data_IF_507310432122
#
_entry.id   IF_507310432122
#
_cell.length_a   1.000
_cell.length_b   1.000
_cell.length_c   1.000
_cell.angle_alpha   90.00
_cell.angle_beta   90.00
_cell.angle_gamma   90.00
#
_symmetry.space_group_name_H-M   'P 1'
#
loop_
_entity.id
_entity.type
_entity.pdbx_description
1 polymer ?
#
# COMPACT_ATOMS: atom_id res chain seq x y z
N UNK A 1 -41.66 -67.41 32.07
CA UNK A 1 -41.57 -65.97 31.38
C UNK A 1 -40.64 -65.26 31.29
N UNK A 2 -40.74 -64.70 30.41
CA UNK A 2 -40.26 -63.27 29.70
C UNK A 2 -38.30 -63.77 29.82
N UNK A 3 -37.70 -63.63 28.23
CA UNK A 3 -36.49 -63.41 28.32
C UNK A 3 -35.94 -61.72 28.37
N UNK A 4 -35.53 -60.71 28.33
CA UNK A 4 -35.29 -59.60 28.84
C UNK A 4 -33.67 -59.65 28.28
N UNK A 5 -32.79 -59.50 26.95
CA UNK A 5 -31.96 -59.26 26.49
C UNK A 5 -31.44 -57.75 26.42
N UNK A 6 -30.61 -57.27 27.15
CA UNK A 6 -29.95 -55.87 26.98
C UNK A 6 -29.12 -55.31 26.04
N UNK A 7 -29.91 -54.24 25.18
CA UNK A 7 -29.22 -53.90 23.79
C UNK A 7 -28.66 -52.91 24.79
N UNK A 8 -27.01 -52.71 24.80
CA UNK A 8 -25.89 -51.47 25.11
C UNK A 8 -26.10 -50.95 23.32
N UNK A 9 -26.49 -50.02 23.07
CA UNK A 9 -26.52 -48.89 22.14
C UNK A 9 -25.36 -48.00 22.23
N UNK A 10 -24.25 -48.07 22.24
CA UNK A 10 -23.13 -47.08 22.58
C UNK A 10 -23.80 -46.38 21.18
N UNK A 11 -23.72 -44.90 21.32
CA UNK A 11 -23.92 -43.65 19.76
C UNK A 11 -22.53 -43.10 20.23
N UNK A 12 -21.77 -43.31 18.93
CA UNK A 12 -20.55 -42.44 18.68
C UNK A 12 -20.77 -41.17 18.19
N UNK A 13 -20.61 -40.43 18.70
CA UNK A 13 -20.71 -38.62 18.44
C UNK A 13 -19.38 -38.74 17.77
N UNK A 14 -19.69 -38.32 16.17
CA UNK A 14 -18.51 -37.92 15.80
C UNK A 14 -18.51 -37.12 15.28
N UNK A 15 -17.51 -35.93 15.87
CA UNK A 15 -17.46 -33.98 15.71
C UNK A 15 -16.88 -34.16 14.37
N UNK A 16 -17.51 -34.05 13.20
CA UNK A 16 -16.88 -33.31 12.52
C UNK A 16 -16.35 -31.84 12.42
N UNK A 17 -15.18 -31.47 12.75
CA UNK A 17 -14.77 -30.49 12.24
C UNK A 17 -15.01 -29.60 11.02
N UNK A 18 -15.89 -28.88 10.74
CA UNK A 18 -16.08 -28.08 9.51
C UNK A 18 -15.47 -27.20 9.73
N UNK A 19 -14.01 -26.80 8.71
CA UNK A 19 -13.55 -26.19 8.70
C UNK A 19 -14.45 -24.84 8.07
N UNK A 20 -14.09 -23.51 8.86
CA UNK A 20 -14.79 -22.56 8.54
C UNK A 20 -14.75 -21.91 7.65
N UNK A 21 -15.30 -21.57 6.34
CA UNK A 21 -14.87 -20.69 4.66
C UNK A 21 -14.22 -19.26 5.81
N UNK A 22 -13.44 -18.71 4.64
CA UNK A 22 -13.05 -17.65 5.28
C UNK A 22 -14.19 -16.47 4.46
N UNK A 23 -14.85 -15.62 5.36
CA UNK A 23 -15.28 -14.10 5.18
C UNK A 23 -14.82 -13.35 4.41
N UNK A 24 -15.74 -13.19 3.27
CA UNK A 24 -15.39 -11.94 1.89
C UNK A 24 -14.51 -10.90 3.03
N UNK A 25 -14.67 -10.59 4.41
CA UNK A 25 -13.89 -9.32 4.47
C UNK A 25 -12.65 -10.05 5.07
N UNK A 26 -12.16 -11.11 5.36
CA UNK A 26 -10.90 -12.13 5.63
C UNK A 26 -10.20 -12.32 4.24
N UNK A 27 -10.58 -12.51 3.58
CA UNK A 27 -10.43 -13.13 1.91
C UNK A 27 -9.74 -11.37 1.47
N UNK A 28 -10.54 -9.96 1.24
CA UNK A 28 -10.29 -9.17 1.12
C UNK A 28 -9.24 -8.59 2.12
N UNK A 29 -8.90 -8.67 3.05
CA UNK A 29 -7.93 -8.39 3.67
C UNK A 29 -6.39 -9.16 3.24
N UNK A 30 -6.61 -10.33 3.65
CA UNK A 30 -5.58 -10.87 3.35
C UNK A 30 -5.39 -11.04 1.86
N UNK A 31 -5.94 -10.83 0.87
CA UNK A 31 -5.23 -10.53 -0.62
C UNK A 31 -4.71 -8.77 -0.26
N UNK A 32 -4.79 -7.78 0.36
CA UNK A 32 -4.54 -6.51 0.41
C UNK A 32 -3.17 -6.73 1.11
N UNK A 33 -2.99 -8.06 1.69
CA UNK A 33 -1.96 -7.98 2.43
C UNK A 33 -0.77 -8.90 1.77
N UNK A 34 -1.47 -9.70 1.01
CA UNK A 34 -0.80 -10.18 -0.39
C UNK A 34 0.51 -9.49 -1.16
N UNK A 35 -0.75 -8.34 -1.92
CA UNK A 35 -0.11 -7.41 -2.65
C UNK A 35 0.69 -6.97 -1.95
N UNK A 36 0.95 -6.30 -0.50
CA UNK A 36 1.82 -5.21 -0.11
C UNK A 36 2.76 -5.93 0.04
N UNK A 37 2.87 -7.38 0.05
CA UNK A 37 4.12 -8.11 1.02
C UNK A 37 4.82 -8.04 -0.61
N UNK A 38 4.43 -8.67 -1.69
CA UNK A 38 4.47 -8.93 -3.20
C UNK A 38 5.56 -7.42 -3.44
N UNK A 39 4.61 -6.30 -3.33
CA UNK A 39 5.31 -5.45 -4.00
C UNK A 39 6.74 -4.68 -3.05
N UNK A 40 6.73 -5.39 -1.72
CA UNK A 40 7.85 -4.74 -0.64
C UNK A 40 8.82 -6.21 -0.77
N UNK A 41 8.50 -6.52 -1.66
CA UNK A 41 9.20 -7.95 -2.22
C UNK A 41 9.97 -8.73 -0.97
N UNK A 42 8.81 -8.47 -0.39
CA UNK A 42 8.82 -9.76 0.98
C UNK A 42 7.90 -10.93 0.44
N UNK A 43 8.73 -11.51 -0.90
CA UNK A 43 8.31 -13.00 -1.26
C UNK A 43 7.31 -14.23 -0.72
N UNK A 44 8.54 -14.48 0.87
CA UNK A 44 7.65 -15.78 1.55
C UNK A 44 6.10 -15.06 2.08
N UNK A 45 6.06 -14.21 2.87
CA UNK A 45 4.70 -13.54 3.07
C UNK A 45 3.99 -13.67 2.23
N UNK A 46 4.12 -13.12 1.09
CA UNK A 46 3.29 -12.70 -0.34
C UNK A 46 2.98 -14.26 -0.68
N UNK A 47 3.54 -15.19 -0.56
CA UNK A 47 3.35 -16.81 -0.55
C UNK A 47 2.18 -17.43 0.17
N UNK A 48 2.57 -17.30 0.92
CA UNK A 48 1.73 -17.35 2.58
C UNK A 48 0.45 -17.38 2.29
N UNK A 49 0.35 -15.53 1.99
CA UNK A 49 -1.41 -14.83 1.61
C UNK A 49 -2.02 -15.51 0.64
N UNK A 50 -1.36 -15.69 -0.39
CA UNK A 50 -1.69 -16.48 -1.89
C UNK A 50 -2.17 -17.53 -2.02
N UNK A 51 -1.05 -18.39 -1.00
CA UNK A 51 -1.67 -19.92 -0.94
C UNK A 51 -3.04 -20.13 0.05
N UNK A 52 -3.08 -19.32 1.43
CA UNK A 52 -4.28 -19.40 1.57
C UNK A 52 -5.25 -19.13 0.84
N UNK A 53 -5.00 -17.75 -0.14
CA UNK A 53 -6.14 -17.67 -0.95
C UNK A 53 -6.77 -18.15 -1.73
N UNK A 54 -5.75 -18.86 -2.54
CA UNK A 54 -5.91 -20.18 -3.33
C UNK A 54 -6.72 -21.28 -2.88
N UNK A 55 -6.42 -21.67 -2.07
CA UNK A 55 -7.25 -23.25 -1.17
C UNK A 55 -8.48 -22.50 -1.03
N UNK A 56 -8.72 -21.67 -0.34
CA UNK A 56 -9.87 -20.54 -0.20
C UNK A 56 -10.72 -20.42 -1.43
N UNK A 57 -10.46 -20.28 -2.62
CA UNK A 57 -11.02 -20.36 -3.96
C UNK A 57 -10.06 -20.31 -5.41
N UNK A 58 -9.83 -21.92 -5.65
CA UNK A 58 -9.13 -22.68 -6.57
C UNK A 58 -9.28 -22.06 -7.68
N UNK A 59 -10.90 -21.44 -7.98
CA UNK A 59 -11.24 -20.79 -9.49
C UNK A 59 -10.99 -19.49 -10.04
N UNK A 60 -10.76 -18.69 -8.35
CA UNK A 60 -9.83 -17.57 -8.74
C UNK A 60 -8.49 -17.13 -9.40
N UNK A 61 -9.03 -17.30 -11.03
CA UNK A 61 -7.65 -16.99 -11.40
C UNK A 61 -6.57 -15.91 -11.24
N UNK A 62 -7.21 -14.57 -10.62
CA UNK A 62 -6.55 -13.49 -9.85
C UNK A 62 -5.19 -14.31 -9.09
N UNK A 63 -6.16 -14.31 -8.05
CA UNK A 63 -5.25 -15.28 -7.13
C UNK A 63 -4.29 -16.33 -7.42
N UNK A 64 -5.04 -17.32 -8.19
CA UNK A 64 -3.90 -18.31 -8.70
C UNK A 64 -2.83 -17.61 -9.57
N UNK A 65 -2.93 -16.81 -10.47
CA UNK A 65 -1.85 -15.73 -11.54
C UNK A 65 -0.81 -15.23 -9.94
N UNK A 66 -1.04 -14.49 -8.96
CA UNK A 66 -0.51 -14.02 -8.04
C UNK A 66 0.61 -15.02 -7.21
N UNK A 67 -0.41 -15.83 -7.12
CA UNK A 67 0.97 -17.08 -6.39
C UNK A 67 2.10 -17.40 -7.83
N UNK A 68 1.41 -18.08 -8.88
CA UNK A 68 2.25 -18.38 -9.42
C UNK A 68 2.85 -17.09 -10.11
N UNK A 69 3.25 -16.06 -9.82
CA UNK A 69 3.75 -15.24 -10.26
C UNK A 69 4.94 -14.65 -9.23
N UNK A 70 4.27 -15.62 -7.74
CA UNK A 70 5.19 -15.05 -6.80
C UNK A 70 6.75 -16.36 -6.85
N UNK A 71 5.87 -17.15 -6.96
CA UNK A 71 6.55 -18.36 -7.72
C UNK A 71 7.50 -18.18 -8.23
N UNK A 72 7.61 -17.95 -9.79
CA UNK A 72 8.01 -17.25 -10.69
C UNK A 72 9.29 -16.47 -10.88
N UNK A 73 8.99 -15.54 -9.83
CA UNK A 73 10.00 -14.12 -8.97
C UNK A 73 10.79 -14.72 -7.86
N UNK A 74 10.27 -15.94 -7.01
CA UNK A 74 11.06 -16.70 -6.29
C UNK A 74 12.16 -17.58 -6.87
N UNK A 75 11.94 -17.82 -7.92
CA UNK A 75 12.76 -19.31 -9.27
C UNK A 75 12.31 -20.23 -8.35
N UNK A 76 11.76 -20.57 -6.99
CA UNK A 76 11.58 -22.15 -6.52
C UNK A 76 9.95 -22.70 -7.39
N UNK A 77 9.92 -23.59 -7.26
CA UNK A 77 8.72 -24.21 -7.05
C UNK A 77 8.17 -23.82 -8.80
N UNK A 78 8.95 -23.84 -9.89
CA UNK A 78 9.38 -23.63 -11.26
C UNK A 78 8.15 -24.26 -11.82
N UNK A 79 8.00 -25.49 -11.79
CA UNK A 79 7.14 -26.46 -12.60
C UNK A 79 5.61 -25.99 -11.70
N UNK A 80 5.19 -25.82 -10.48
CA UNK A 80 3.72 -25.51 -10.22
C UNK A 80 3.76 -23.56 -10.64
N UNK A 81 4.41 -23.29 -10.38
CA UNK A 81 4.38 -21.84 -10.79
C UNK A 81 4.07 -21.53 -12.62
N UNK A 82 4.46 -22.87 -13.21
CA UNK A 82 3.84 -23.15 -14.87
C UNK A 82 2.70 -23.08 -14.47
N UNK A 83 2.43 -24.15 -14.65
CA UNK A 83 0.65 -24.89 -13.65
C UNK A 83 -0.03 -23.96 -13.68
N UNK A 84 -0.22 -23.47 -12.26
CA UNK A 84 -0.72 -22.23 -12.17
C UNK A 84 -0.87 -21.17 -12.96
N UNK A 85 -0.04 -20.79 -13.65
CA UNK A 85 0.25 -19.56 -14.96
C UNK A 85 -0.33 -19.74 -16.03
N UNK A 86 -0.31 -20.81 -16.13
CA UNK A 86 -0.87 -21.65 -17.76
C UNK A 86 -2.61 -21.90 -17.35
N UNK A 87 -2.71 -21.89 -16.28
CA UNK A 87 -4.45 -21.88 -15.95
C UNK A 87 -4.87 -20.47 -16.03
N UNK A 88 -4.06 -19.72 -15.19
CA UNK A 88 -4.47 -18.09 -15.18
C UNK A 88 -4.79 -17.34 -16.31
N UNK A 89 -3.54 -17.54 -17.08
CA UNK A 89 -3.98 -17.15 -18.72
C UNK A 89 -5.13 -17.37 -19.48
N UNK A 90 -5.98 -17.95 -18.75
CA UNK A 90 -6.96 -18.58 -20.17
C UNK A 90 -8.17 -17.44 -19.29
N UNK A 91 -8.13 -16.71 -18.30
CA UNK A 91 -9.13 -16.14 -18.19
C UNK A 91 -8.39 -14.22 -18.17
N UNK A 92 -7.81 -14.13 -19.34
CA UNK A 92 -6.89 -12.84 -19.73
C UNK A 92 -8.34 -11.42 -19.78
N UNK A 93 -8.48 -10.40 -19.53
CA UNK A 93 -9.09 -9.45 -20.12
C UNK A 93 -8.21 -8.08 -19.93
N UNK A 94 -8.48 -7.29 -21.06
CA UNK A 94 -7.97 -6.01 -21.37
C UNK A 94 -8.45 -4.58 -20.15
N UNK A 95 -9.56 -5.14 -19.95
CA UNK A 95 -10.28 -4.34 -18.58
C UNK A 95 -10.30 -4.95 -17.32
N UNK A 96 -8.85 -5.59 -16.47
CA UNK A 96 -8.33 -6.00 -15.74
C UNK A 96 -8.18 -5.11 -14.32
N UNK A 97 -8.96 -5.27 -13.40
CA UNK A 97 -8.89 -4.59 -12.13
C UNK A 97 -7.78 -4.47 -11.31
N UNK A 98 -7.25 -3.98 -11.00
CA UNK A 98 -5.77 -3.37 -10.59
C UNK A 98 -6.43 -3.57 -8.65
N UNK A 99 -5.57 -4.34 -8.10
CA UNK A 99 -5.76 -4.34 -6.60
C UNK A 99 -6.97 -4.48 -5.93
N UNK A 100 -8.50 -4.99 -6.65
CA UNK A 100 -9.83 -5.19 -6.76
C UNK A 100 -9.62 -6.74 -6.01
N UNK A 101 -10.70 -6.86 -4.69
CA UNK A 101 -10.32 -8.65 -4.18
C UNK A 101 -11.07 -9.34 -4.77
N UNK A 102 -11.92 -8.60 -5.91
CA UNK A 102 -13.33 -9.21 -5.81
C UNK A 102 -12.80 -9.85 -7.84
N UNK A 103 -11.44 -9.17 -8.31
CA UNK A 103 -11.44 -9.64 -9.65
C UNK A 103 -10.86 -11.40 -9.75
N UNK A 104 -11.42 -11.88 -10.90
CA UNK A 104 -11.27 -13.18 -10.75
C UNK A 104 -10.24 -13.67 -12.10
N UNK A 105 -9.99 -12.44 -13.05
CA UNK A 105 -9.54 -12.53 -14.47
C UNK A 105 -8.18 -12.14 -14.28
N UNK A 106 -7.38 -12.34 -15.21
CA UNK A 106 -5.62 -11.78 -15.55
C UNK A 106 -5.67 -10.54 -16.53
N UNK A 107 -4.46 -9.80 -15.99
CA UNK A 107 -3.83 -8.55 -16.86
C UNK A 107 -2.61 -8.98 -18.16
N UNK A 108 -2.92 -8.76 -19.29
CA UNK A 108 -1.20 -9.21 -20.28
C UNK A 108 -0.11 -9.29 -19.00
N UNK A 109 0.18 -9.31 -17.69
CA UNK A 109 1.27 -9.08 -17.19
C UNK A 109 1.29 -10.65 -16.84
N UNK A 110 0.41 -11.73 -17.16
CA UNK A 110 0.07 -13.36 -16.13
C UNK A 110 1.02 -13.92 -17.29
N UNK A 111 0.83 -13.49 -18.99
CA UNK A 111 1.37 -14.11 -20.14
C UNK A 111 3.38 -13.76 -19.35
N UNK A 112 3.56 -12.37 -19.16
CA UNK A 112 5.14 -12.12 -18.75
C UNK A 112 5.79 -13.30 -17.68
N UNK A 113 4.54 -13.66 -16.85
CA UNK A 113 5.58 -14.48 -15.89
C UNK A 113 5.48 -15.63 -15.86
N UNK A 114 4.66 -16.21 -16.89
CA UNK A 114 4.55 -17.66 -17.34
C UNK A 114 5.66 -17.44 -18.11
N UNK A 115 6.15 -16.52 -19.12
CA UNK A 115 8.10 -16.66 -19.91
C UNK A 115 8.79 -16.81 -18.79
N UNK A 116 8.49 -15.73 -17.89
CA UNK A 116 9.90 -16.09 -16.60
C UNK A 116 9.74 -17.58 -16.03
N UNK A 117 8.67 -17.97 -15.56
CA UNK A 117 8.61 -19.24 -15.32
C UNK A 117 9.46 -20.32 -16.33
N UNK A 118 8.41 -20.33 -17.70
CA UNK A 118 9.40 -20.91 -18.33
C UNK A 118 11.15 -20.86 -18.67
N UNK A 119 11.31 -19.58 -18.68
CA UNK A 119 12.51 -19.66 -19.35
C UNK A 119 13.60 -19.77 -17.99
N UNK A 120 13.10 -20.03 -16.28
CA UNK A 120 13.79 -20.42 -15.72
C UNK A 120 13.67 -21.42 -15.22
N UNK A 121 12.36 -22.23 -15.84
CA UNK A 121 12.63 -24.10 -16.00
C UNK A 121 13.12 -24.25 -16.91
N UNK A 122 13.66 -24.06 -17.67
CA UNK A 122 14.91 -24.46 -18.96
C UNK A 122 13.71 -24.77 -19.98
N UNK A 123 12.64 -24.39 -20.14
CA UNK A 123 11.93 -24.88 -21.26
C UNK A 123 11.78 -23.94 -22.26
N UNK A 124 12.51 -23.72 -22.97
CA UNK A 124 13.13 -22.42 -23.78
C UNK A 124 12.39 -22.16 -25.27
N UNK A 125 11.97 -23.76 -25.82
CA UNK A 125 10.71 -23.47 -26.63
C UNK A 125 9.17 -23.24 -26.47
N UNK A 126 9.44 -23.05 -25.25
CA UNK A 126 7.73 -22.66 -24.39
C UNK A 126 7.94 -21.45 -24.26
N UNK A 127 8.94 -20.76 -23.65
CA UNK A 127 9.27 -19.63 -23.16
C UNK A 127 8.98 -19.06 -24.66
N UNK A 128 9.93 -19.46 -25.99
CA UNK A 128 9.57 -18.66 -27.33
C UNK A 128 8.20 -18.65 -27.40
N UNK A 129 7.24 -19.28 -27.27
CA UNK A 129 5.92 -19.31 -27.54
C UNK A 129 5.65 -18.47 -27.38
N UNK A 130 5.48 -18.59 -25.18
CA UNK A 130 4.73 -17.57 -24.58
C UNK A 130 5.70 -16.00 -25.24
N UNK A 131 6.71 -15.91 -25.45
CA UNK A 131 7.04 -14.39 -25.85
C UNK A 131 6.47 -14.00 -27.10
N UNK A 132 6.01 -15.04 -28.42
CA UNK A 132 5.46 -14.66 -28.95
C UNK A 132 3.83 -14.35 -28.69
N UNK A 133 3.24 -15.30 -28.25
CA UNK A 133 1.96 -14.70 -27.36
C UNK A 133 1.83 -13.25 -26.80
N UNK A 134 2.74 -13.05 -25.76
CA UNK A 134 2.68 -11.92 -25.06
C UNK A 134 2.60 -10.76 -26.49
N UNK A 135 3.24 -10.44 -26.90
CA UNK A 135 3.63 -9.67 -28.18
C UNK A 135 2.39 -9.52 -28.65
N UNK A 136 1.51 -10.38 -28.68
CA UNK A 136 0.29 -9.76 -29.87
C UNK A 136 -0.67 -9.38 -28.18
N UNK A 137 -1.24 -9.70 -27.17
CA UNK A 137 -1.71 -9.11 -26.24
C UNK A 137 -1.55 -7.82 -25.61
N UNK A 138 -0.27 -7.92 -25.77
CA UNK A 138 0.53 -6.81 -24.61
C UNK A 138 0.23 -5.41 -25.63
N UNK A 139 -0.45 -4.45 -24.21
CA UNK A 139 -0.94 -3.08 -24.38
C UNK A 139 -0.07 -2.04 -24.61
N UNK A 140 1.45 -2.40 -24.92
CA UNK A 140 2.42 -1.90 -24.99
C UNK A 140 2.76 -0.33 -24.05
N UNK A 141 1.73 -0.41 -22.84
CA UNK A 141 1.66 0.44 -21.89
C UNK A 141 3.69 0.68 -21.23
N UNK A 142 4.40 -0.33 -21.53
CA UNK A 142 5.46 -0.53 -20.46
C UNK A 142 6.68 -1.36 -21.53
N UNK A 143 7.18 -0.87 -22.62
CA UNK A 143 8.01 -1.09 -23.13
C UNK A 143 9.41 -2.13 -22.55
N UNK A 144 9.13 -2.26 -21.64
CA UNK A 144 10.65 -3.03 -20.57
C UNK A 144 9.93 -4.43 -20.40
N UNK A 145 8.49 -4.70 -20.38
CA UNK A 145 8.11 -6.00 -20.58
C UNK A 145 8.71 -6.21 -21.59
N UNK A 146 8.83 -6.45 -23.03
CA UNK A 146 9.40 -6.62 -24.35
C UNK A 146 10.54 -6.90 -24.10
N UNK A 147 11.42 -6.08 -23.85
CA UNK A 147 12.68 -6.11 -23.41
C UNK A 147 13.16 -6.94 -22.39
N UNK A 148 12.84 -7.04 -21.73
CA UNK A 148 13.06 -8.29 -20.63
C UNK A 148 12.55 -9.80 -20.67
N UNK A 149 11.14 -9.90 -21.47
CA UNK A 149 11.25 -11.21 -22.19
C UNK A 149 11.94 -11.49 -23.26
N UNK A 150 12.80 -10.69 -24.12
CA UNK A 150 13.60 -10.98 -24.68
C UNK A 150 14.73 -11.25 -24.41
N UNK A 151 15.35 -10.58 -22.80
CA UNK A 151 16.53 -11.06 -22.27
C UNK A 151 16.06 -12.47 -21.71
N UNK A 152 14.94 -12.32 -21.11
CA UNK A 152 14.61 -14.31 -20.22
C UNK A 152 14.58 -15.23 -21.57
N UNK A 153 13.91 -15.07 -22.59
CA UNK A 153 14.07 -15.67 -23.44
C UNK A 153 15.96 -16.45 -23.88
N UNK A 154 16.67 -15.02 -24.76
CA UNK A 154 17.93 -14.98 -24.75
C UNK A 154 18.75 -15.77 -24.27
N UNK A 155 18.51 -15.41 -22.40
CA UNK A 155 19.19 -16.28 -22.06
C UNK A 155 18.84 -17.38 -20.94
N UNK A 156 17.58 -17.99 -21.63
CA UNK A 156 17.20 -19.77 -21.24
C UNK A 156 18.23 -20.22 -21.25
N UNK A 157 18.00 -21.51 -20.58
CA UNK A 157 19.33 -22.65 -20.49
C UNK A 157 18.48 -23.75 -20.69
N UNK A 158 18.64 -24.63 -21.48
CA UNK A 158 17.65 -25.96 -21.58
C UNK A 158 17.97 -26.66 -20.28
N UNK A 159 16.71 -27.37 -19.61
CA UNK A 159 17.26 -28.12 -18.35
C UNK A 159 18.26 -29.64 -19.20
N UNK A 160 19.15 -29.78 -18.71
CA UNK A 160 19.82 -30.85 -18.40
C UNK A 160 19.21 -31.97 -18.43
N UNK A 161 19.37 -32.77 -18.91
CA UNK A 161 18.33 -34.52 -18.20
C UNK A 161 18.95 -34.39 -16.91
N UNK A 162 17.94 -34.63 -15.89
CA UNK A 162 18.30 -34.97 -14.78
C UNK A 162 18.40 -36.64 -14.60
N UNK A 163 19.64 -37.30 -14.03
CA UNK A 163 19.64 -38.58 -13.47
C UNK A 163 18.59 -38.10 -12.35
N UNK A 164 18.18 -39.47 -12.38
CA UNK A 164 17.21 -39.89 -11.37
C UNK A 164 17.73 -39.63 -9.56
N UNK A 165 16.81 -38.66 -9.03
CA UNK A 165 17.25 -38.45 -7.59
C UNK A 165 17.04 -39.48 -6.38
N UNK A 166 17.87 -40.18 -5.41
CA UNK A 166 17.68 -40.68 -4.65
C UNK A 166 17.41 -39.54 -3.53
N UNK A 167 16.31 -40.28 -2.53
CA UNK A 167 15.14 -39.87 -1.62
C UNK A 167 16.00 -39.79 -0.55
N UNK A 168 15.98 -38.69 0.14
CA UNK A 168 16.34 -37.85 1.76
C UNK A 168 15.08 -37.55 2.32
N UNK A 169 14.53 -37.91 3.34
CA UNK A 169 13.93 -37.74 4.08
C UNK A 169 14.29 -36.52 4.81
N UNK A 170 13.24 -35.33 4.66
CA UNK A 170 13.04 -34.22 5.60
C UNK A 170 11.96 -34.47 6.98
N UNK A 171 12.85 -34.04 8.33
CA UNK A 171 12.06 -33.70 9.36
C UNK A 171 11.48 -32.64 9.92
N UNK A 172 10.62 -32.14 9.79
CA UNK A 172 10.03 -30.55 9.75
C UNK A 172 10.34 -30.53 11.35
N UNK A 173 10.58 -28.56 11.45
CA UNK A 173 10.66 -28.19 13.11
C UNK A 173 9.32 -27.36 12.47
N UNK A 174 9.09 -26.87 14.12
CA UNK A 174 7.60 -26.26 13.88
C UNK A 174 7.92 -24.92 14.19
N UNK A 175 7.33 -23.65 13.57
CA UNK A 175 7.75 -22.24 14.38
C UNK A 175 6.75 -21.90 15.13
N UNK A 176 7.59 -21.30 16.69
CA UNK A 176 6.21 -20.62 17.68
C UNK A 176 6.30 -19.05 16.80
N UNK A 177 5.00 -19.07 17.60
CA UNK A 177 3.67 -17.74 17.56
C UNK A 177 3.88 -16.52 17.99
N UNK A 178 4.24 -15.82 17.77
CA UNK A 178 4.50 -14.43 18.25
C UNK A 178 3.45 -13.69 17.38
N UNK A 179 2.66 -12.97 18.31
CA UNK A 179 1.41 -12.35 18.67
C UNK A 179 1.77 -11.12 18.44
N UNK A 180 1.82 -9.81 17.62
CA UNK A 180 1.46 -8.88 16.71
C UNK A 180 0.24 -7.66 17.09
N UNK A 181 -0.12 -6.91 16.86
CA UNK A 181 -1.40 -6.03 17.70
C UNK A 181 -2.10 -6.09 16.44
N UNK A 182 -3.43 -5.55 16.26
CA UNK A 182 -4.82 -4.97 15.43
C UNK A 182 -4.53 -3.79 14.69
N UNK A 183 -4.38 -3.88 13.27
CA UNK A 183 -4.65 -2.44 12.65
C UNK A 183 -6.16 -1.54 12.90
N UNK A 184 -5.99 -0.36 12.74
CA UNK A 184 -6.91 0.35 12.45
C UNK A 184 -7.09 0.62 11.57
N UNK A 185 -8.85 0.42 11.16
CA UNK A 185 -9.47 0.88 10.07
C UNK A 185 -9.79 2.09 9.56
N UNK A 186 -9.50 2.46 8.21
CA UNK A 186 -10.00 3.54 7.36
C UNK A 186 -11.04 3.31 6.18
N UNK A 187 -12.02 4.19 6.45
CA UNK A 187 -13.36 4.03 5.66
C UNK A 187 -12.22 4.04 3.89
N UNK A 188 -12.99 3.49 2.40
CA UNK A 188 -12.24 3.73 1.71
C UNK A 188 -12.92 5.08 0.88
N UNK A 189 -12.15 6.10 1.04
CA UNK A 189 -12.39 7.15 0.08
C UNK A 189 -11.28 6.82 -1.30
N UNK A 190 -12.12 6.78 -2.36
CA UNK A 190 -11.19 6.64 -3.79
C UNK A 190 -10.89 8.16 -4.19
N UNK A 191 -9.60 8.43 -3.97
CA UNK A 191 -8.98 9.73 -4.39
C UNK A 191 -9.46 9.66 -5.82
N UNK A 192 -8.80 10.89 -6.16
CA UNK A 192 -8.15 11.38 -7.76
C UNK A 192 -6.80 11.57 -8.20
N UNK A 193 -5.95 10.71 -8.82
CA UNK A 193 -5.09 10.53 -8.84
C UNK A 193 -4.20 11.11 -10.47
N UNK A 194 -3.59 12.29 -9.88
CA UNK A 194 -2.70 12.81 -11.35
C UNK A 194 -1.42 12.05 -11.42
N UNK A 195 -1.00 11.61 -12.60
CA UNK A 195 -0.05 10.76 -12.94
C UNK A 195 0.80 11.72 -13.96
N UNK A 196 2.08 11.18 -14.13
CA UNK A 196 3.23 11.95 -15.22
C UNK A 196 3.80 10.68 -16.05
N UNK A 197 3.48 10.29 -16.79
CA UNK A 197 4.73 9.34 -17.85
C UNK A 197 6.08 10.45 -17.65
N UNK A 198 7.21 9.01 -16.94
CA UNK A 198 8.40 9.26 -17.06
C UNK A 198 9.32 8.10 -18.23
N UNK A 199 9.62 9.32 -18.91
CA UNK A 199 10.49 8.17 -19.87
C UNK A 199 11.97 8.63 -20.03
N UNK A 200 12.72 7.55 -19.73
CA UNK A 200 14.34 7.68 -19.51
C UNK A 200 14.55 7.32 -20.83
N UNK A 201 15.96 8.26 -21.34
CA UNK A 201 16.78 8.74 -22.26
C UNK A 201 18.09 7.71 -21.88
N UNK A 202 18.66 8.10 -20.73
CA UNK A 202 19.64 7.50 -20.21
C UNK A 202 20.00 5.75 -19.98
N UNK A 203 20.53 4.89 -20.92
CA UNK A 203 20.81 3.59 -20.59
C UNK A 203 21.36 2.87 -19.02
N UNK A 204 22.02 4.10 -18.50
CA UNK A 204 22.78 3.32 -17.28
C UNK A 204 21.81 3.15 -15.97
N UNK A 205 21.82 2.29 -15.24
CA UNK A 205 21.12 2.29 -13.71
C UNK A 205 20.84 3.78 -13.02
N UNK A 206 20.48 3.60 -12.34
CA UNK A 206 19.87 4.50 -11.55
C UNK A 206 19.50 3.96 -10.35
N UNK A 207 19.75 4.24 -9.00
CA UNK A 207 19.56 3.86 -7.54
C UNK A 207 18.87 4.66 -7.37
N UNK A 208 17.96 4.04 -6.10
CA UNK A 208 17.06 4.91 -5.40
C UNK A 208 17.04 4.06 -4.19
N UNK A 209 16.23 4.63 -3.16
CA UNK A 209 15.82 4.10 -1.79
C UNK A 209 14.04 4.29 -1.70
N UNK A 210 13.45 3.07 -2.07
CA UNK A 210 12.22 2.77 -1.30
C UNK A 210 12.43 2.79 -0.14
N UNK A 211 11.34 3.71 0.47
CA UNK A 211 10.86 3.70 2.01
C UNK A 211 9.31 3.40 2.37
N UNK A 212 8.42 2.85 1.06
CA UNK A 212 7.02 2.35 1.37
C UNK A 212 6.52 2.08 0.20
N UNK A 213 5.46 1.41 0.22
CA UNK A 213 4.64 1.49 -1.26
C UNK A 213 3.62 0.68 -0.16
N UNK A 214 2.31 1.59 -0.57
CA UNK A 214 0.82 1.55 0.11
C UNK A 214 0.30 1.30 -1.01
N UNK A 215 -1.07 0.78 -0.90
CA UNK A 215 -2.45 0.93 -1.78
C UNK A 215 -2.91 1.94 -1.90
N UNK A 216 -3.02 2.86 -1.26
CA UNK A 216 -3.41 4.20 -0.90
C UNK A 216 -2.79 5.22 -0.91
N UNK A 217 -2.60 5.97 -1.62
CA UNK A 217 -1.67 6.92 -1.93
C UNK A 217 -1.83 8.12 -0.57
N UNK A 218 -0.66 8.18 0.12
CA UNK A 218 -0.60 9.46 1.40
C UNK A 218 0.41 10.27 0.56
N UNK A 219 0.32 11.84 1.01
CA UNK A 219 0.71 12.78 0.95
C UNK A 219 2.48 12.95 1.44
N UNK A 220 3.60 13.33 0.94
CA UNK A 220 5.06 13.04 1.29
C UNK A 220 4.96 13.90 2.58
N UNK A 221 4.63 14.99 2.74
CA UNK A 221 4.46 14.80 4.75
C UNK A 221 4.46 13.74 5.66
N UNK A 222 3.30 12.83 5.60
CA UNK A 222 3.67 11.75 6.38
C UNK A 222 4.94 10.97 6.41
N UNK A 223 6.04 11.16 5.62
CA UNK A 223 7.42 10.51 5.77
C UNK A 223 7.86 11.78 7.00
N UNK A 224 7.88 11.69 8.41
CA UNK A 224 8.59 12.50 8.98
C UNK A 224 10.18 12.41 8.92
N UNK A 225 10.64 13.31 9.24
CA UNK A 225 12.48 13.61 9.00
C UNK A 225 12.86 12.82 7.45
N UNK A 226 12.16 12.39 6.25
CA UNK A 226 12.56 12.59 5.10
C UNK A 226 11.85 13.18 4.09
N UNK A 227 12.44 14.11 3.48
CA UNK A 227 12.18 15.24 2.03
C UNK A 227 12.92 14.62 0.97
N UNK A 228 12.06 14.75 -0.45
CA UNK A 228 12.74 15.19 -1.90
C UNK A 228 11.94 13.20 -2.15
N UNK A 229 11.00 13.26 -1.67
CA UNK A 229 10.14 12.01 -1.80
C UNK A 229 9.24 12.00 -3.08
N UNK A 230 9.46 10.71 -4.19
CA UNK A 230 8.98 10.92 -5.57
C UNK A 230 7.78 9.71 -4.79
N UNK A 231 6.55 9.66 -5.30
CA UNK A 231 5.87 8.43 -5.86
C UNK A 231 5.39 8.47 -6.63
N UNK A 232 5.27 6.90 -6.68
CA UNK A 232 4.96 6.06 -8.36
C UNK A 232 4.47 5.44 -8.38
N UNK A 233 3.47 5.34 -9.23
CA UNK A 233 2.30 4.14 -9.13
C UNK A 233 2.66 3.08 -9.57
N UNK A 234 2.80 1.65 -9.64
CA UNK A 234 3.40 0.30 -10.58
C UNK A 234 2.23 -0.25 -10.99
N UNK A 235 2.52 -0.81 -11.92
CA UNK A 235 1.60 -1.76 -12.99
C UNK A 235 0.47 -2.79 -11.64
N UNK A 236 0.69 -2.92 -11.05
CA UNK A 236 -0.13 -3.56 -9.96
C UNK A 236 -1.18 -2.67 -9.21
N UNK A 237 -0.97 -1.45 -9.41
CA UNK A 237 -1.38 -0.51 -8.84
C UNK A 237 -1.22 -0.23 -7.53
N UNK A 238 0.17 -0.08 -7.10
CA UNK A 238 0.83 0.16 -5.80
C UNK A 238 1.71 1.54 -6.02
N UNK A 239 1.09 2.14 -4.87
CA UNK A 239 2.19 3.80 -4.74
C UNK A 239 3.79 3.43 -3.76
N UNK A 240 4.00 3.63 -4.39
CA UNK A 240 6.29 3.32 -4.04
C UNK A 240 6.63 4.79 -4.27
N UNK A 241 7.32 4.94 -2.46
CA UNK A 241 7.89 6.07 -2.33
C UNK A 241 9.55 5.77 -2.26
N UNK A 242 10.27 6.68 -2.96
CA UNK A 242 11.23 6.69 -3.14
C UNK A 242 11.85 8.32 -3.03
N UNK A 243 12.81 8.07 -2.72
CA UNK A 243 13.92 8.70 -2.39
C UNK A 243 15.53 8.72 -3.38
N UNK A 244 15.85 10.21 -4.10
CA UNK A 244 17.23 10.21 -4.69
C UNK A 244 16.84 9.24 -6.37
N UNK A 245 17.93 9.52 -6.68
CA UNK A 245 18.57 9.04 -8.11
C UNK A 245 20.16 8.95 -7.99
N UNK A 246 20.81 8.13 -7.84
CA UNK A 246 21.79 8.07 -7.59
C UNK A 246 22.52 6.98 -9.14
N UNK A 247 23.20 7.43 -9.75
CA UNK A 247 24.47 6.66 -10.53
C UNK A 247 25.21 5.70 -9.83
N UNK A 248 25.62 6.36 -8.62
CA UNK A 248 26.38 4.64 -8.33
C UNK A 248 25.90 4.36 -6.60
N UNK A 249 25.96 2.81 -6.92
CA UNK A 249 25.16 2.50 -5.74
C UNK A 249 25.75 2.65 -4.50
N UNK A 250 26.92 3.35 -4.48
CA UNK A 250 27.79 2.92 -3.22
C UNK A 250 26.76 4.49 -2.21
N UNK A 251 26.64 5.64 -3.12
CA UNK A 251 26.50 6.96 -2.76
C UNK A 251 24.51 6.68 -1.82
N UNK A 252 23.44 5.49 -3.09
CA UNK A 252 22.69 4.98 -2.70
C UNK A 252 22.29 4.16 -0.94
N UNK A 253 23.52 3.74 -0.62
CA UNK A 253 24.02 2.88 0.23
C UNK A 253 24.31 3.32 1.46
N UNK A 254 25.15 4.66 1.00
CA UNK A 254 25.21 5.96 2.44
C UNK A 254 23.91 6.32 2.68
N UNK A 255 22.49 6.80 1.77
CA UNK A 255 21.98 7.54 2.07
C UNK A 255 20.76 6.38 3.12
N UNK A 256 20.84 5.63 2.25
CA UNK A 256 20.27 4.19 2.62
C UNK A 256 20.06 3.85 4.47
N UNK A 257 21.71 3.88 4.62
CA UNK A 257 21.99 3.84 6.58
C UNK A 257 21.31 4.76 7.26
N UNK A 258 21.36 6.09 6.78
CA UNK A 258 20.60 7.21 7.38
C UNK A 258 19.21 6.97 6.92
N UNK A 259 18.86 6.64 6.30
CA UNK A 259 16.88 6.37 6.36
C UNK A 259 16.49 5.17 7.45
N UNK A 260 17.67 4.10 7.06
CA UNK A 260 17.29 3.47 8.37
C UNK A 260 17.31 4.09 9.43
N UNK A 261 18.43 4.54 10.14
CA UNK A 261 18.97 5.26 11.26
C UNK A 261 17.54 6.72 11.42
N UNK A 262 16.83 6.85 10.60
CA UNK A 262 15.48 7.38 10.74
C UNK A 262 14.63 6.83 11.44
N UNK A 263 14.23 5.69 11.13
CA UNK A 263 13.27 4.66 11.42
C UNK A 263 12.55 3.77 10.33
N UNK A 264 13.12 4.33 9.47
CA UNK A 264 12.63 3.14 7.92
C UNK A 264 13.30 2.44 7.51
N UNK A 265 13.36 0.87 8.59
CA UNK A 265 13.65 0.15 8.48
C UNK A 265 13.84 -1.08 7.43
N UNK A 266 12.75 -1.30 6.92
CA UNK A 266 11.94 -1.89 5.70
C UNK A 266 13.13 -0.93 4.59
N UNK A 267 13.08 0.56 4.70
CA UNK A 267 13.86 0.64 3.19
C UNK A 267 14.79 -0.51 2.39
N UNK A 268 14.69 -0.01 1.52
CA UNK A 268 15.78 -0.99 0.29
C UNK A 268 16.30 -0.01 -0.70
N UNK A 269 17.04 0.01 -1.36
CA UNK A 269 17.76 -0.01 -2.80
C UNK A 269 17.03 -0.56 -4.30
N UNK A 270 16.40 0.21 -5.01
CA UNK A 270 15.43 0.00 -6.26
C UNK A 270 16.63 0.25 -7.18
N UNK A 271 16.22 0.38 -8.49
CA UNK A 271 16.29 0.84 -9.61
C UNK A 271 15.39 1.19 -10.06
N UNK A 272 15.42 2.87 -10.08
CA UNK A 272 14.04 3.92 -10.70
C UNK A 272 13.94 3.50 -11.93
N UNK A 273 14.92 2.94 -12.99
CA UNK A 273 14.54 2.81 -14.40
C UNK A 273 13.96 1.39 -14.51
N UNK A 274 13.32 0.26 -13.77
CA UNK A 274 12.60 0.27 -13.23
C UNK A 274 11.43 0.11 -13.61
N UNK A 275 11.03 0.11 -14.63
CA UNK A 275 9.69 0.71 -15.37
C UNK A 275 8.43 0.02 -14.97
N UNK A 276 8.52 -1.23 -14.28
CA UNK A 276 7.34 -2.20 -14.02
C UNK A 276 6.58 -1.01 -12.64
N UNK A 277 7.84 -0.26 -12.02
CA UNK A 277 7.38 0.34 -10.88
C UNK A 277 7.52 1.93 -11.03
N UNK A 278 8.04 2.09 -12.02
CA UNK A 278 8.69 3.63 -12.02
C UNK A 278 8.45 4.75 -12.88
N UNK A 279 7.07 4.42 -14.05
CA UNK A 279 6.89 4.27 -15.33
C UNK A 279 5.42 5.75 -14.77
N UNK A 280 5.17 5.70 -13.69
CA UNK A 280 3.73 7.02 -13.80
C UNK A 280 4.25 7.44 -12.62
N UNK A 281 4.73 8.33 -12.34
CA UNK A 281 4.77 9.44 -11.39
C UNK A 281 3.83 9.72 -10.92
N UNK A 282 3.30 9.49 -9.77
CA UNK A 282 2.18 10.49 -9.06
C UNK A 282 2.51 12.14 -8.72
N UNK A 283 1.73 12.94 -9.52
CA UNK A 283 1.98 14.62 -9.18
C UNK A 283 1.28 15.07 -8.21
N UNK A 284 -0.12 15.01 -8.41
CA UNK A 284 -1.19 15.37 -7.30
C UNK A 284 -1.94 14.27 -6.31
N UNK A 285 -3.06 14.43 -5.37
CA UNK A 285 -3.61 13.61 -5.05
C UNK A 285 -5.13 14.50 -4.28
N UNK A 286 -5.88 14.22 -5.05
CA UNK A 286 -7.05 15.17 -4.98
C UNK A 286 -7.31 16.53 -5.25
N UNK A 287 -6.24 16.94 -6.40
CA UNK A 287 -6.07 18.19 -6.81
C UNK A 287 -4.82 18.64 -6.04
N UNK A 288 -4.83 18.66 -5.05
CA UNK A 288 -3.08 18.97 -4.76
C UNK A 288 -2.23 18.32 -4.75
N UNK A 289 -0.87 19.11 -4.95
CA UNK A 289 0.48 17.93 -5.15
C UNK A 289 0.90 16.93 -4.64
N UNK A 290 1.55 16.30 -4.15
CA UNK A 290 1.65 14.97 -4.05
C UNK A 290 2.81 15.59 -2.56
N UNK A 291 3.51 16.74 -2.50
CA UNK A 291 4.35 16.97 -1.90
C UNK A 291 3.79 18.23 -1.56
N UNK A 292 2.69 18.70 -0.77
CA UNK A 292 2.10 19.93 -0.67
C UNK A 292 2.55 19.81 0.78
N UNK A 293 3.05 21.10 0.89
CA UNK A 293 3.48 21.72 2.84
C UNK A 293 2.74 22.93 3.25
N UNK A 294 2.65 22.86 4.23
CA UNK A 294 1.97 23.61 5.07
C UNK A 294 3.15 24.93 5.54
N UNK A 295 3.11 25.73 4.80
CA UNK A 295 3.98 27.61 5.31
C UNK A 295 3.45 28.20 6.50
N UNK A 296 4.00 28.69 7.21
CA UNK A 296 3.61 29.90 8.29
C UNK A 296 2.88 29.11 9.26
N UNK A 297 2.19 30.04 10.07
CA UNK A 297 1.10 29.78 11.03
C UNK A 297 0.32 28.81 11.27
N UNK A 298 0.00 27.61 11.52
CA UNK A 298 -1.34 27.06 12.00
C UNK A 298 -2.20 27.56 12.92
N UNK A 299 -3.91 27.68 12.84
CA UNK A 299 -4.78 28.14 13.26
C UNK A 299 -5.37 27.17 13.77
N UNK A 300 -5.85 26.59 14.65
CA UNK A 300 -6.74 25.72 15.18
C UNK A 300 -7.54 26.00 15.77
N UNK A 301 -9.17 26.11 15.29
CA UNK A 301 -10.89 26.58 15.40
C UNK A 301 -11.71 25.05 15.76
N UNK A 302 -12.72 25.44 16.00
CA UNK A 302 -13.74 24.30 16.15
C UNK A 302 -14.93 24.38 15.47
N UNK A 303 -14.94 24.14 14.45
CA UNK A 303 -15.94 24.08 13.41
C UNK A 303 -17.57 23.72 14.00
N UNK A 304 -18.47 24.45 13.89
CA UNK A 304 -19.95 24.74 14.23
C UNK A 304 -20.78 24.04 13.15
N UNK A 305 -20.22 24.18 11.51
CA UNK A 305 -21.28 24.18 11.12
C UNK A 305 -20.62 24.12 9.51
N UNK A 306 -21.05 23.82 8.49
CA UNK A 306 -21.19 23.96 7.06
C UNK A 306 -22.33 24.26 6.39
N UNK A 307 -22.75 25.15 5.92
CA UNK A 307 -23.79 25.51 5.25
C UNK A 307 -23.47 25.77 3.53
N UNK A 308 -24.76 25.44 3.01
CA UNK A 308 -24.65 26.03 1.05
C UNK A 308 -25.97 27.37 1.45
N UNK A 309 -25.19 28.52 1.13
CA UNK A 309 -25.72 29.95 0.75
C UNK A 309 -25.43 30.05 2.02
N UNK A 310 -27.14 30.84 1.96
CA UNK A 310 -27.30 32.18 3.43
C UNK A 310 -27.86 31.46 4.59
N UNK A 311 -27.94 30.65 4.61
CA UNK A 311 -29.16 29.88 5.43
C UNK A 311 -28.35 29.41 6.58
N UNK A 312 -28.15 30.16 7.95
CA UNK A 312 -27.42 29.28 8.80
C UNK A 312 -29.00 28.68 9.64
N UNK A 313 -28.82 27.72 10.47
CA UNK A 313 -30.39 27.26 10.82
C UNK A 313 -29.93 28.39 12.35
N UNK A 314 -31.56 28.05 12.75
CA UNK A 314 -31.92 29.21 14.06
C UNK A 314 -31.35 28.75 15.50
N UNK A 315 -31.60 27.00 15.43
CA UNK A 315 -30.54 26.65 16.62
C UNK A 315 -29.27 26.88 16.82
N UNK A 316 -28.52 27.33 15.61
CA UNK A 316 -26.77 27.76 15.86
C UNK A 316 -27.02 29.32 15.67
N UNK A 317 -28.10 29.67 15.88
CA UNK A 317 -27.79 31.21 16.02
C UNK A 317 -28.49 31.72 17.58
N UNK A 318 -29.01 30.84 18.19
CA UNK A 318 -28.63 30.62 19.98
C UNK A 318 -26.99 30.47 20.38
N UNK A 319 -26.54 30.27 19.71
CA UNK A 319 -25.08 29.62 19.55
C UNK A 319 -24.64 31.38 19.65
N UNK A 320 -24.97 32.11 18.45
CA UNK A 320 -24.34 33.36 18.33
C UNK A 320 -24.36 34.15 19.86
N UNK A 321 -25.13 33.75 20.62
CA UNK A 321 -25.59 34.79 21.74
C UNK A 321 -24.62 33.96 22.88
N UNK A 322 -24.01 33.09 23.08
CA UNK A 322 -23.48 31.85 24.31
C UNK A 322 -21.63 32.26 23.81
N UNK A 323 -21.68 31.99 22.29
CA UNK A 323 -20.19 32.16 22.44
C UNK A 323 -19.77 33.47 21.52
N UNK A 324 -18.54 34.14 21.81
CA UNK A 324 -17.74 34.92 21.49
C UNK A 324 -17.07 34.50 20.21
N UNK A 325 -15.99 35.68 19.21
CA UNK A 325 -15.55 34.83 18.22
C UNK A 325 -15.47 33.64 17.22
N UNK A 326 -16.76 34.13 16.60
CA UNK A 326 -17.48 33.68 15.32
C UNK A 326 -16.85 33.91 14.67
N UNK A 327 -15.94 32.67 13.68
CA UNK A 327 -15.59 33.28 12.20
C UNK A 327 -16.24 32.61 11.36
N UNK A 328 -16.24 32.98 9.98
CA UNK A 328 -17.24 32.28 8.73
C UNK A 328 -15.64 32.51 7.68
N UNK A 329 -15.86 31.36 6.77
CA UNK A 329 -14.95 31.23 5.94
C UNK A 329 -15.55 31.03 4.98
N UNK A 330 -15.59 30.85 3.00
CA UNK A 330 -16.07 30.64 1.88
C UNK A 330 -14.51 29.44 1.86
N UNK A 331 -15.35 28.34 1.55
CA UNK A 331 -14.54 27.16 1.09
C UNK A 331 -15.35 26.27 0.18
N UNK A 332 -14.93 26.83 -1.48
CA UNK A 332 -15.83 26.18 -2.82
C UNK A 332 -17.65 26.52 -2.27
N UNK A 333 -18.58 26.05 -2.57
CA UNK A 333 -19.91 26.51 -2.24
C UNK A 333 -20.33 26.45 -1.14
N UNK A 334 -19.43 26.20 -0.19
CA UNK A 334 -20.07 26.43 1.90
C UNK A 334 -19.43 27.44 2.63
N UNK A 335 -20.16 27.66 3.28
CA UNK A 335 -20.24 28.78 4.00
C UNK A 335 -19.54 28.15 5.69
N UNK A 336 -17.94 27.88 5.86
CA UNK A 336 -18.04 27.17 6.82
C UNK A 336 -17.75 28.27 8.51
N UNK A 337 -18.44 27.62 9.29
CA UNK A 337 -18.82 28.09 10.70
C UNK A 337 -17.66 27.90 11.31
N UNK A 338 -16.90 28.73 11.96
CA UNK A 338 -15.71 28.41 13.41
C UNK A 338 -15.92 29.24 14.37
N UNK A 339 -15.11 28.97 15.65
CA UNK A 339 -15.25 29.38 16.77
C UNK A 339 -14.04 29.38 17.36
N UNK A 340 -13.32 30.45 18.50
CA UNK A 340 -12.32 30.31 19.06
C UNK A 340 -10.87 30.33 17.86
N UNK A 341 -9.90 30.48 18.21
CA UNK A 341 -8.60 30.57 17.61
C UNK A 341 -7.31 30.03 18.47
N UNK A 342 -6.48 29.00 18.19
CA UNK A 342 -5.81 28.26 19.41
C UNK A 342 -4.63 27.91 18.24
N UNK A 343 -3.36 27.54 19.37
CA UNK A 343 -2.19 27.44 18.84
C UNK A 343 -1.98 26.04 18.60
N UNK A 344 -2.62 24.82 19.56
CA UNK A 344 -2.66 23.92 19.16
C UNK A 344 -3.76 23.27 19.38
N UNK A 345 -3.54 21.93 18.72
CA UNK A 345 -5.12 21.22 18.94
C UNK A 345 -6.07 21.04 20.06
N UNK A 346 -4.70 20.44 21.46
CA UNK A 346 -5.56 20.12 22.40
C UNK A 346 -6.29 21.37 22.81
N UNK A 347 -5.86 22.71 22.59
CA UNK A 347 -6.25 23.56 23.31
C UNK A 347 -7.75 23.61 22.93
N UNK A 348 -7.68 23.55 20.83
CA UNK A 348 -8.87 23.74 20.67
C UNK A 348 -9.96 22.61 20.85
N UNK A 349 -9.57 21.23 21.20
CA UNK A 349 -9.92 19.92 21.87
C UNK A 349 -10.65 20.51 22.93
N UNK A 350 -10.03 20.99 24.13
CA UNK A 350 -10.81 21.20 25.19
C UNK A 350 -11.61 22.20 24.70
N UNK A 351 -11.93 23.37 24.04
CA UNK A 351 -13.23 24.37 23.58
C UNK A 351 -13.92 23.25 23.04
N UNK A 352 -13.67 22.62 22.09
CA UNK A 352 -14.55 21.74 21.15
C UNK A 352 -15.40 20.91 22.27
N UNK A 353 -15.25 20.53 23.62
CA UNK A 353 -15.87 19.78 24.49
C UNK A 353 -17.45 20.69 25.03
N UNK A 354 -16.44 21.67 25.31
CA UNK A 354 -17.32 23.13 25.76
C UNK A 354 -18.92 23.52 24.76
N UNK A 355 -18.33 23.52 23.50
CA UNK A 355 -19.21 23.66 22.61
C UNK A 355 -20.16 22.61 22.34
N UNK A 356 -19.77 21.63 22.20
CA UNK A 356 -20.71 20.54 22.23
C UNK A 356 -21.83 20.29 23.34
N UNK A 357 -20.81 20.67 24.74
CA UNK A 357 -21.94 20.68 25.93
C UNK A 357 -23.10 21.66 25.92
N UNK A 358 -22.52 23.00 25.03
CA UNK A 358 -23.42 24.07 24.83
C UNK A 358 -24.32 23.53 23.58
N UNK A 359 -24.67 22.21 22.72
CA UNK A 359 -25.65 22.29 22.10
C UNK A 359 -25.14 21.69 20.60
N UNK A 360 -23.98 21.87 20.51
CA UNK A 360 -23.26 21.38 18.78
C UNK A 360 -22.70 20.44 18.62
N UNK A 361 -23.36 19.30 19.18
CA UNK A 361 -23.07 17.93 19.34
C UNK A 361 -21.88 17.40 17.95
N UNK A 362 -22.20 17.69 16.77
CA UNK A 362 -20.92 17.56 15.81
C UNK A 362 -19.91 18.37 15.70
N UNK A 363 -19.85 19.44 16.49
CA UNK A 363 -18.50 20.81 16.29
C UNK A 363 -17.23 19.10 16.59
N UNK A 364 -16.74 20.10 15.40
CA UNK A 364 -15.24 19.04 15.73
C UNK A 364 -13.74 20.39 14.86
N UNK A 365 -12.81 19.88 15.50
CA UNK A 365 -11.73 20.25 15.36
C UNK A 365 -11.17 20.70 13.96
N UNK A 366 -11.10 21.95 13.45
CA UNK A 366 -10.49 21.94 12.12
C UNK A 366 -9.35 23.07 12.14
N UNK A 367 -8.55 22.57 11.17
CA UNK A 367 -7.04 23.55 11.35
C UNK A 367 -6.99 24.29 9.66
N UNK A 368 -6.42 25.74 9.80
CA UNK A 368 -6.32 27.31 8.82
C UNK A 368 -5.11 27.03 8.92
N UNK A 369 -4.50 27.15 7.75
CA UNK A 369 -3.19 27.93 7.17
C UNK A 369 -3.57 29.01 6.73
N UNK A 370 -3.39 30.33 7.88
CA UNK A 370 -3.84 31.31 7.54
C UNK A 370 -5.55 31.25 7.47
N UNK A 371 -6.11 31.84 5.71
CA UNK A 371 -7.51 31.52 6.06
C UNK A 371 -8.04 30.51 4.79
N UNK A 372 -6.84 29.25 4.44
CA UNK A 372 -7.26 28.62 3.67
C UNK A 372 -7.31 27.25 4.60
N UNK A 373 -8.55 26.65 4.67
CA UNK A 373 -8.90 25.23 5.90
C UNK A 373 -7.93 24.32 4.90
N UNK A 374 -7.07 23.36 6.03
CA UNK A 374 -6.32 22.70 5.38
C UNK A 374 -6.36 21.29 6.30
N UNK A 375 -5.74 20.27 5.55
CA UNK A 375 -5.86 18.76 6.41
C UNK A 375 -5.37 18.86 7.97
N UNK A 376 -5.91 18.86 8.46
CA UNK A 376 -5.81 18.37 10.09
C UNK A 376 -4.34 17.73 10.49
N UNK A 377 -4.56 16.60 10.10
CA UNK A 377 -2.96 15.66 10.36
C UNK A 377 -2.09 16.15 9.84
N UNK A 378 -2.26 16.91 8.67
CA UNK A 378 -0.68 17.73 8.20
C UNK A 378 -0.45 18.96 9.19
N UNK A 379 -1.53 19.57 9.52
CA UNK A 379 -1.42 20.78 10.62
C UNK A 379 -0.91 20.32 11.80
N UNK A 380 -0.91 19.08 12.41
CA UNK A 380 -0.53 18.72 13.78
C UNK A 380 0.87 18.04 13.31
N UNK A 381 1.23 17.50 12.20
CA UNK A 381 2.53 17.01 11.89
C UNK A 381 3.77 18.64 11.91
N UNK A 382 2.58 19.36 11.16
CA UNK A 382 3.92 20.44 10.69
C UNK A 382 3.78 21.05 12.12
N UNK A 383 2.81 21.24 12.67
CA UNK A 383 3.27 22.04 14.55
C UNK A 383 4.54 21.13 14.95
N UNK A 384 4.59 19.34 15.28
CA UNK A 384 5.49 18.50 16.23
C UNK A 384 6.52 19.30 15.33
N UNK A 385 6.94 19.04 13.99
CA UNK A 385 8.40 19.59 13.48
C UNK A 385 8.81 20.61 13.85
N UNK A 386 7.68 21.95 14.13
CA UNK A 386 8.15 23.11 14.07
C UNK A 386 8.92 23.40 15.71
N UNK A 387 8.14 22.96 16.85
CA UNK A 387 8.32 22.21 18.16
C UNK A 387 9.81 21.77 18.17
N UNK A 388 9.57 20.70 17.61
CA UNK A 388 11.08 19.94 18.01
C UNK A 388 12.27 20.19 17.18
N UNK A 389 11.96 21.11 16.05
CA UNK A 389 13.27 22.34 15.31
C UNK A 389 13.40 23.46 16.81
N UNK A 390 12.85 24.15 17.36
CA UNK A 390 12.61 25.04 18.47
C UNK A 390 13.62 24.15 20.03
N UNK A 391 13.07 23.17 19.77
CA UNK A 391 13.56 22.19 20.88
C UNK A 391 15.25 22.18 20.62
N UNK A 392 15.13 21.73 19.45
CA UNK A 392 17.20 21.36 18.99
C UNK A 392 17.86 22.47 19.09
N UNK A 393 17.27 23.71 18.20
CA UNK A 393 18.06 24.90 18.51
C UNK A 393 18.71 25.51 19.76
N UNK A 394 17.48 25.03 21.09
CA UNK A 394 17.64 25.60 22.34
C UNK A 394 18.52 24.45 23.07
N UNK A 395 18.85 23.46 22.46
CA UNK A 395 19.74 22.02 22.80
C UNK A 395 21.04 22.43 22.20
N UNK A 396 21.39 23.10 20.86
CA UNK A 396 22.54 23.36 20.50
C UNK A 396 23.12 24.62 21.15
N UNK A 397 22.36 25.69 21.18
CA UNK A 397 22.97 27.01 22.41
C UNK A 397 23.20 26.84 23.74
N UNK A 398 22.34 25.47 24.32
CA UNK A 398 22.89 25.36 25.95
C UNK A 398 24.19 24.56 25.54
N UNK A 399 24.44 23.82 24.61
CA UNK A 399 25.89 23.01 24.45
C UNK A 399 27.14 23.78 24.33
N UNK A 400 26.69 25.12 23.24
CA UNK A 400 27.60 26.03 22.92
C UNK A 400 27.73 26.66 24.06
N UNK A 401 27.04 27.65 24.97
CA UNK A 401 26.94 28.15 26.32
C UNK A 401 27.52 27.49 27.46
N UNK A 402 27.93 26.29 27.48
CA UNK A 402 28.70 25.47 28.10
C UNK A 402 30.12 25.39 28.05
N UNK A 403 30.77 25.70 27.03
CA UNK A 403 31.85 25.41 26.19
C UNK A 403 32.70 27.06 26.33
#
# INVERSE_FOLDING_TARGET
>A
MKKIALVLAGALLALTVTAQRMTDEEFSETFKKGILHLSNNKLQLAEENFKTLHQEDEDNKNVTYLLGQTYARQGEQLPKAIELLESSIKAYTPNYKKTDPTEKRVSEYAYYYLLMAYSKNGDCDKTLNALNQFYTIYSYENEWYLVDAQELFRNCKPKEPEAEPEEQIVQEEKPVEKEKPKPYKYPEQKHIIGTKDIQYTYKGMEWGIQVAAVLEPVYTYEFPGLRNIEVYMDNNGVYRYIIGHFMFKSQAERLLKLIKKKGYNDAFLVNVKDKQKFSEQVITIDQDNVNKKIVGKVDFRVQIGAFRGDTVPDHLMEIYLKLDSISETQVNDLTIMTVGSFDTYEEASFYKELVQDLGVKDAFVAAFNYNRKVDLRHAIMHIKEQQKAIENRKKKESETSSQ
#
